data_IF_466821009851
#
_entry.id   IF_466821009851
#
_cell.length_a   1.000
_cell.length_b   1.000
_cell.length_c   1.000
_cell.angle_alpha   90.00
_cell.angle_beta   90.00
_cell.angle_gamma   90.00
#
_symmetry.space_group_name_H-M   'P 1'
#
loop_
_entity.id
_entity.type
_entity.pdbx_description
1 polymer ?
#
# COMPACT_ATOMS: atom_id res chain seq x y z
N UNK A 1 3.69 19.25 75.31
CA UNK A 1 3.66 20.52 74.75
C UNK A 1 2.90 20.21 73.50
N UNK A 2 1.35 20.29 73.80
CA UNK A 2 0.33 20.30 72.29
C UNK A 2 0.63 20.00 71.31
N UNK A 3 -0.71 19.41 70.91
CA UNK A 3 -0.63 18.89 69.24
C UNK A 3 -1.45 19.36 68.33
N UNK A 4 -0.74 19.74 67.09
CA UNK A 4 -1.80 20.26 66.10
C UNK A 4 -2.58 19.21 65.25
N UNK A 5 -3.70 18.96 65.39
CA UNK A 5 -4.82 18.36 64.94
C UNK A 5 -5.12 20.08 64.03
N UNK A 6 -5.11 19.57 62.33
CA UNK A 6 -6.10 19.91 62.14
C UNK A 6 -5.70 19.67 60.25
N UNK A 7 -6.19 18.79 59.41
CA UNK A 7 -6.82 18.81 58.03
C UNK A 7 -7.67 18.02 57.48
N UNK A 8 -8.90 17.57 57.93
CA UNK A 8 -9.31 16.53 56.57
C UNK A 8 -10.83 17.33 56.42
N UNK A 9 -10.70 18.25 55.15
CA UNK A 9 -11.79 19.29 54.85
C UNK A 9 -11.42 20.02 53.22
N UNK A 10 -10.84 19.37 52.44
CA UNK A 10 -10.41 19.55 51.51
C UNK A 10 -10.34 18.79 50.44
N UNK A 11 -10.58 17.68 50.59
CA UNK A 11 -9.90 16.30 49.62
C UNK A 11 -11.94 16.22 49.24
N UNK A 12 -12.97 16.53 49.61
CA UNK A 12 -14.33 15.97 48.53
C UNK A 12 -15.37 17.34 47.98
N UNK A 13 -14.36 18.31 47.62
CA UNK A 13 -15.10 18.63 46.08
C UNK A 13 -14.13 18.50 45.08
N UNK A 14 -13.53 17.70 44.87
CA UNK A 14 -12.86 17.82 43.44
C UNK A 14 -13.26 16.65 42.84
N UNK A 15 -14.69 15.63 43.03
CA UNK A 15 -14.79 14.56 42.94
C UNK A 15 -16.44 14.38 42.00
N UNK A 16 -16.99 15.81 42.21
CA UNK A 16 -18.23 16.40 41.37
C UNK A 16 -18.30 16.69 40.12
N UNK A 17 -17.23 17.03 40.20
CA UNK A 17 -17.17 18.28 38.53
C UNK A 17 -16.29 17.58 37.35
N UNK A 18 -16.16 15.33 38.04
CA UNK A 18 -15.48 14.82 36.41
C UNK A 18 -16.89 13.93 36.39
N UNK A 19 -17.85 14.24 36.20
CA UNK A 19 -19.31 13.38 36.12
C UNK A 19 -20.57 14.25 34.81
N UNK A 20 -20.03 15.23 34.65
CA UNK A 20 -20.75 15.90 33.29
C UNK A 20 -20.33 16.03 31.93
N UNK A 21 -18.85 15.83 31.52
CA UNK A 21 -18.72 15.46 30.28
C UNK A 21 -18.99 13.90 29.58
N UNK A 22 -20.18 13.25 29.71
CA UNK A 22 -20.83 12.63 28.52
C UNK A 22 -20.44 13.00 27.69
N UNK A 23 -19.09 12.20 27.06
CA UNK A 23 -19.08 12.45 25.70
C UNK A 23 -20.21 11.58 24.97
N UNK A 24 -20.77 12.34 24.41
CA UNK A 24 -22.09 11.39 23.57
C UNK A 24 -21.46 11.48 21.88
N UNK A 25 -20.99 10.16 22.78
CA UNK A 25 -20.37 9.67 21.12
C UNK A 25 -21.49 10.13 19.84
N UNK A 26 -21.40 10.60 19.03
CA UNK A 26 -22.09 11.41 17.93
C UNK A 26 -22.29 9.37 17.18
N UNK A 27 -23.31 9.36 17.00
CA UNK A 27 -23.50 8.03 16.04
C UNK A 27 -22.83 8.34 14.92
N UNK A 28 -21.77 6.85 14.40
CA UNK A 28 -21.10 7.51 13.23
C UNK A 28 -21.85 7.70 12.16
N UNK A 29 -20.95 8.77 11.40
CA UNK A 29 -21.75 8.98 10.10
C UNK A 29 -21.87 7.87 9.25
N UNK A 30 -23.12 7.74 9.28
CA UNK A 30 -23.30 6.73 8.07
C UNK A 30 -22.52 7.02 6.70
N UNK A 31 -22.45 8.20 6.06
CA UNK A 31 -21.09 8.43 5.14
C UNK A 31 -19.38 8.47 5.72
N UNK A 32 -18.85 7.86 6.38
CA UNK A 32 -17.58 7.76 6.65
C UNK A 32 -16.51 7.45 6.00
N UNK A 33 -16.85 8.19 5.10
CA UNK A 33 -15.85 8.01 3.70
C UNK A 33 -14.70 8.46 3.52
N UNK A 34 -13.16 7.53 3.32
CA UNK A 34 -12.17 8.28 3.88
C UNK A 34 -11.33 7.51 2.10
N UNK A 35 -10.51 8.23 1.57
CA UNK A 35 -11.20 9.62 1.05
C UNK A 35 -12.29 10.35 0.72
N UNK A 36 -12.99 11.49 1.19
CA UNK A 36 -14.25 12.24 0.88
C UNK A 36 -14.22 12.14 -0.29
N UNK A 37 -15.56 11.79 -1.26
CA UNK A 37 -15.74 11.91 -2.45
C UNK A 37 -15.59 13.46 -2.47
N UNK A 38 -15.71 13.38 -4.05
CA UNK A 38 -15.54 14.85 -4.55
C UNK A 38 -17.09 15.25 -4.32
N UNK A 39 -18.05 15.24 -4.92
CA UNK A 39 -19.23 15.08 -4.47
C UNK A 39 -19.95 14.30 -4.02
N UNK A 40 -20.84 14.36 -2.76
CA UNK A 40 -22.33 13.65 -2.48
C UNK A 40 -23.12 14.75 -2.17
N UNK A 41 -24.03 13.99 -2.52
CA UNK A 41 -25.76 13.76 -2.17
C UNK A 41 -26.41 12.93 -1.10
N UNK A 42 -26.44 13.21 -0.14
CA UNK A 42 -27.28 12.21 0.86
C UNK A 42 -28.83 12.49 0.44
N UNK A 43 -29.29 11.83 0.60
CA UNK A 43 -30.78 11.33 0.04
C UNK A 43 -31.22 10.51 1.38
N UNK A 44 -32.99 10.66 1.55
CA UNK A 44 -33.42 9.95 2.53
C UNK A 44 -33.68 8.22 1.90
N UNK A 45 -33.99 7.45 3.07
CA UNK A 45 -34.05 6.12 2.94
C UNK A 45 -32.57 5.12 3.24
N UNK A 46 -32.88 4.18 2.57
CA UNK A 46 -31.18 3.16 3.04
C UNK A 46 -31.72 1.83 2.06
N UNK A 47 -31.14 1.25 0.90
CA UNK A 47 -31.23 0.15 0.09
C UNK A 47 -31.22 -1.17 1.39
N UNK A 48 -31.90 -2.08 1.83
CA UNK A 48 -31.55 -2.94 2.27
C UNK A 48 -31.40 -4.19 1.83
N UNK A 49 -29.75 -5.14 2.00
CA UNK A 49 -29.25 -5.94 1.68
C UNK A 49 -30.19 -7.25 1.75
N UNK A 50 -31.18 -7.54 0.87
CA UNK A 50 -31.19 -8.84 1.05
C UNK A 50 -31.00 -10.16 0.25
N UNK A 51 -31.16 -11.31 0.23
CA UNK A 51 -31.12 -12.10 -0.78
C UNK A 51 -31.62 -12.02 -1.71
N UNK A 52 -32.55 -11.26 -2.21
CA UNK A 52 -33.20 -11.09 -3.37
C UNK A 52 -32.11 -10.49 -4.43
N UNK A 53 -31.39 -9.92 -3.89
CA UNK A 53 -30.44 -8.74 -4.22
C UNK A 53 -29.64 -9.88 -5.60
N UNK A 54 -29.24 -9.20 -6.70
CA UNK A 54 -28.21 -9.98 -7.97
C UNK A 54 -27.46 -9.02 -7.95
N UNK A 55 -25.75 -8.96 -8.17
CA UNK A 55 -24.92 -8.55 -8.80
C UNK A 55 -25.12 -8.67 -10.16
N UNK A 56 -25.10 -7.47 -11.28
CA UNK A 56 -24.84 -7.38 -12.72
C UNK A 56 -23.63 -6.79 -12.55
N UNK A 57 -23.08 -7.40 -13.56
CA UNK A 57 -21.66 -6.94 -13.94
C UNK A 57 -21.62 -6.91 -15.77
N UNK A 58 -21.25 -5.78 -15.74
CA UNK A 58 -20.88 -5.54 -17.25
C UNK A 58 -19.39 -6.62 -17.81
N UNK A 59 -19.77 -7.17 -18.97
CA UNK A 59 -18.95 -8.60 -19.44
C UNK A 59 -17.84 -8.12 -19.62
N UNK A 60 -17.14 -8.13 -18.74
CA UNK A 60 -15.42 -7.57 -18.67
C UNK A 60 -14.92 -7.99 -17.56
N UNK A 61 -13.53 -9.02 -17.65
CA UNK A 61 -13.51 -10.08 -16.48
C UNK A 61 -12.89 -9.10 -15.12
N UNK A 62 -12.30 -7.92 -15.51
CA UNK A 62 -12.05 -7.29 -14.45
C UNK A 62 -12.95 -6.76 -13.59
N UNK A 63 -14.15 -6.24 -14.03
CA UNK A 63 -15.78 -5.84 -13.74
C UNK A 63 -16.29 -7.10 -12.18
N UNK A 64 -16.21 -8.51 -13.60
CA UNK A 64 -16.71 -9.72 -12.39
C UNK A 64 -15.84 -9.65 -11.76
N UNK A 65 -14.52 -9.90 -11.31
CA UNK A 65 -13.71 -10.05 -10.66
C UNK A 65 -13.94 -9.16 -9.14
N UNK A 66 -14.10 -7.88 -9.51
CA UNK A 66 -14.68 -6.78 -8.81
C UNK A 66 -15.70 -7.51 -8.16
N UNK A 67 -16.62 -7.49 -9.08
CA UNK A 67 -18.34 -8.15 -8.23
C UNK A 67 -18.28 -8.94 -7.42
N UNK A 68 -17.25 -10.34 -7.40
CA UNK A 68 -17.04 -10.84 -7.01
C UNK A 68 -16.73 -10.78 -5.75
N UNK A 69 -15.55 -9.46 -5.40
CA UNK A 69 -15.19 -8.67 -4.30
C UNK A 69 -16.09 -8.06 -3.48
N UNK A 70 -16.60 -7.50 -4.45
CA UNK A 70 -18.60 -6.56 -3.54
C UNK A 70 -19.37 -7.69 -3.03
N UNK A 71 -19.25 -9.16 -3.84
CA UNK A 71 -20.07 -9.89 -2.79
C UNK A 71 -19.09 -10.61 -1.85
N UNK A 72 -18.18 -10.54 -1.53
CA UNK A 72 -17.71 -11.09 -0.13
C UNK A 72 -17.95 -9.96 0.22
N UNK A 73 -17.54 -8.68 0.23
CA UNK A 73 -17.22 -7.74 1.07
C UNK A 73 -18.75 -7.32 2.12
N UNK A 74 -19.75 -8.15 1.24
CA UNK A 74 -21.36 -8.06 1.94
C UNK A 74 -21.80 -9.22 2.41
N UNK A 75 -20.83 -10.24 2.42
CA UNK A 75 -20.92 -11.04 3.35
C UNK A 75 -20.10 -11.11 4.01
N UNK A 76 -18.87 -10.47 4.59
CA UNK A 76 -17.88 -10.32 5.28
C UNK A 76 -19.09 -9.03 6.16
N UNK A 77 -19.67 -8.33 5.97
CA UNK A 77 -20.25 -7.54 6.75
C UNK A 77 -22.00 -7.81 7.59
N UNK A 78 -21.88 -9.15 7.27
CA UNK A 78 -23.07 -10.40 7.79
C UNK A 78 -24.33 -10.20 6.65
N UNK A 79 -23.91 -9.64 5.49
CA UNK A 79 -24.94 -9.71 4.36
C UNK A 79 -25.18 -11.33 3.73
N UNK A 80 -26.51 -11.20 2.72
CA UNK A 80 -26.61 -12.80 1.78
C UNK A 80 -25.48 -12.44 0.81
N UNK A 81 -25.09 -13.85 0.55
CA UNK A 81 -24.33 -14.44 -0.36
C UNK A 81 -25.15 -13.97 -1.46
N UNK A 82 -24.70 -13.01 -2.71
CA UNK A 82 -25.32 -12.27 -3.64
C UNK A 82 -24.44 -12.96 -4.84
N UNK A 83 -25.64 -13.32 -5.73
CA UNK A 83 -25.07 -14.15 -6.79
C UNK A 83 -24.99 -12.98 -7.98
N UNK A 84 -23.62 -12.93 -8.77
CA UNK A 84 -22.84 -12.26 -9.58
C UNK A 84 -23.87 -13.27 -11.25
N UNK A 85 -23.69 -12.15 -12.00
CA UNK A 85 -24.17 -12.80 -13.01
C UNK A 85 -23.83 -11.49 -14.64
N UNK A 86 -24.40 -11.67 -15.42
CA UNK A 86 -23.56 -10.74 -16.46
C UNK A 86 -24.92 -9.44 -16.69
N UNK A 87 -24.33 -8.59 -16.55
CA UNK A 87 -25.34 -6.98 -17.06
C UNK A 87 -25.48 -6.90 -18.29
N UNK A 88 -26.71 -6.48 -19.02
CA UNK A 88 -27.18 -6.91 -20.36
C UNK A 88 -27.78 -5.74 -20.97
N UNK A 89 -27.57 -4.46 -20.17
CA UNK A 89 -27.84 -3.17 -20.69
C UNK A 89 -28.95 -2.72 -19.88
N UNK A 90 -29.65 -3.62 -19.68
CA UNK A 90 -31.06 -3.11 -19.03
C UNK A 90 -31.12 -2.59 -17.44
N UNK A 91 -31.76 -1.66 -17.17
CA UNK A 91 -32.08 -1.37 -15.82
C UNK A 91 -32.80 -2.09 -15.17
N UNK A 92 -32.35 -2.83 -14.22
CA UNK A 92 -32.98 -4.00 -13.19
C UNK A 92 -33.46 -3.29 -11.56
N UNK A 93 -34.10 -3.96 -11.12
CA UNK A 93 -34.59 -3.33 -9.75
C UNK A 93 -34.31 -4.42 -9.13
N UNK A 94 -34.29 -4.74 -7.57
CA UNK A 94 -33.55 -5.35 -6.69
C UNK A 94 -31.88 -5.48 -7.40
N UNK A 95 -31.08 -4.35 -7.87
CA UNK A 95 -30.17 -5.17 -8.01
C UNK A 95 -28.81 -4.53 -7.70
N UNK A 96 -27.93 -4.54 -7.80
CA UNK A 96 -26.18 -3.78 -8.18
C UNK A 96 -25.99 -4.24 -9.29
N UNK A 97 -25.82 -2.91 -10.12
CA UNK A 97 -24.93 -2.93 -11.23
C UNK A 97 -23.56 -2.46 -11.42
N UNK A 98 -22.64 -2.83 -11.70
CA UNK A 98 -21.39 -2.63 -11.82
C UNK A 98 -21.53 -2.46 -13.40
N UNK A 99 -21.17 -1.18 -13.90
CA UNK A 99 -21.39 -0.71 -16.09
C UNK A 99 -20.10 0.14 -16.01
N UNK A 100 -19.85 -0.66 -17.30
CA UNK A 100 -18.65 0.40 -18.04
C UNK A 100 -19.57 1.16 -18.83
N UNK A 101 -19.12 2.74 -18.55
CA UNK A 101 -19.95 3.55 -19.55
C UNK A 101 -19.24 4.79 -19.79
N UNK A 102 -19.26 4.69 -21.04
CA UNK A 102 -18.34 5.43 -21.90
C UNK A 102 -18.73 7.11 -21.35
N UNK A 103 -20.11 7.43 -21.23
CA UNK A 103 -20.58 8.42 -20.77
C UNK A 103 -20.32 9.08 -19.42
N UNK A 104 -19.75 7.98 -17.90
CA UNK A 104 -19.32 8.19 -16.80
C UNK A 104 -18.31 9.41 -16.87
N UNK A 105 -17.93 9.88 -15.59
CA UNK A 105 -17.04 11.08 -15.34
C UNK A 105 -15.83 10.55 -16.05
N UNK A 106 -15.00 11.38 -16.73
CA UNK A 106 -13.63 11.30 -17.32
C UNK A 106 -12.81 10.75 -16.20
N UNK A 107 -11.63 10.23 -16.45
CA UNK A 107 -10.79 9.61 -15.73
C UNK A 107 -10.55 8.05 -15.33
N UNK A 108 -9.63 6.98 -15.47
CA UNK A 108 -9.23 6.04 -15.15
C UNK A 108 -10.32 5.53 -13.93
N UNK A 109 -9.81 6.22 -13.15
CA UNK A 109 -10.33 5.57 -11.13
C UNK A 109 -11.88 6.55 -11.11
N UNK A 110 -12.21 7.60 -11.99
CA UNK A 110 -13.61 8.49 -11.83
C UNK A 110 -14.86 7.62 -11.53
N UNK A 111 -15.60 7.51 -11.08
CA UNK A 111 -16.88 6.70 -10.91
C UNK A 111 -18.50 7.61 -10.55
N UNK A 112 -19.85 7.50 -10.78
CA UNK A 112 -20.39 7.49 -10.50
C UNK A 112 -21.52 6.53 -9.67
N UNK A 113 -21.80 6.80 -8.45
CA UNK A 113 -22.40 5.76 -7.59
C UNK A 113 -23.74 6.16 -7.19
N UNK A 114 -25.13 5.91 -7.67
CA UNK A 114 -26.26 5.93 -7.13
C UNK A 114 -26.74 4.65 -5.98
N UNK A 115 -27.00 5.11 -5.31
CA UNK A 115 -27.96 4.14 -4.01
C UNK A 115 -29.15 4.75 -4.04
N UNK A 116 -29.99 3.88 -4.34
CA UNK A 116 -31.69 3.60 -4.15
C UNK A 116 -32.52 2.68 -3.28
N UNK A 117 -33.39 2.76 -2.57
CA UNK A 117 -33.95 1.96 -1.69
C UNK A 117 -34.51 0.42 -2.52
N UNK A 118 -34.31 0.80 -3.91
CA UNK A 118 -34.59 -0.34 -5.02
C UNK A 118 -33.40 -1.06 -5.82
N UNK A 119 -32.15 -0.46 -5.38
CA UNK A 119 -30.91 -1.00 -6.13
C UNK A 119 -29.72 0.22 -6.13
N UNK A 120 -28.79 -0.49 -6.56
CA UNK A 120 -27.22 0.56 -6.72
C UNK A 120 -26.46 0.62 -8.14
N UNK A 121 -26.33 1.66 -9.10
CA UNK A 121 -25.65 1.82 -10.17
C UNK A 121 -24.33 2.80 -9.97
N UNK A 122 -23.66 2.08 -10.23
CA UNK A 122 -22.29 1.97 -10.07
C UNK A 122 -21.73 2.69 -11.62
N UNK A 123 -21.22 3.72 -12.37
CA UNK A 123 -20.78 3.60 -13.45
C UNK A 123 -19.47 4.13 -13.45
N UNK A 124 -18.97 3.64 -14.56
CA UNK A 124 -17.39 4.39 -14.83
C UNK A 124 -16.82 3.62 -16.32
N UNK A 125 -15.75 4.36 -16.41
CA UNK A 125 -15.33 4.66 -17.64
C UNK A 125 -14.64 3.45 -17.81
N UNK A 126 -13.94 2.89 -16.86
CA UNK A 126 -13.12 1.74 -16.64
C UNK A 126 -13.13 0.65 -15.64
N UNK A 127 -12.40 -0.25 -15.50
CA UNK A 127 -12.82 -1.23 -14.63
C UNK A 127 -12.09 -0.81 -13.32
N UNK A 128 -11.01 0.23 -13.29
CA UNK A 128 -10.42 0.80 -12.20
C UNK A 128 -11.59 1.83 -11.15
N UNK A 129 -12.37 2.52 -12.39
CA UNK A 129 -13.32 3.33 -11.87
C UNK A 129 -13.96 2.84 -11.11
N UNK A 130 -14.53 1.36 -11.30
CA UNK A 130 -15.86 0.57 -10.48
C UNK A 130 -15.38 0.09 -9.56
N UNK A 131 -14.02 -0.11 -9.46
CA UNK A 131 -13.09 -0.77 -8.03
C UNK A 131 -12.94 0.24 -7.11
N UNK A 132 -12.91 1.10 -7.34
CA UNK A 132 -13.10 2.44 -6.87
C UNK A 132 -14.06 2.83 -6.13
N UNK A 133 -15.11 3.21 -6.76
CA UNK A 133 -16.53 2.35 -6.29
C UNK A 133 -16.67 1.50 -5.39
N UNK A 134 -16.84 0.44 -5.28
CA UNK A 134 -17.06 -0.62 -4.45
C UNK A 134 -16.25 -0.23 -3.20
N UNK A 135 -15.43 0.23 -3.38
CA UNK A 135 -14.98 0.10 -1.71
C UNK A 135 -14.82 1.57 -1.25
N UNK A 136 -15.96 2.59 -1.83
CA UNK A 136 -17.13 2.93 -1.12
C UNK A 136 -17.87 2.45 -1.05
N UNK A 137 -18.72 1.93 -1.41
CA UNK A 137 -19.55 0.90 -0.76
C UNK A 137 -19.34 -0.14 0.62
N UNK A 138 -17.97 -0.32 0.26
CA UNK A 138 -17.60 -1.58 1.79
C UNK A 138 -17.47 -0.39 3.00
N UNK A 139 -16.54 0.87 2.95
CA UNK A 139 -17.14 1.60 4.02
C UNK A 139 -18.00 1.84 4.47
N UNK A 140 -19.11 2.75 3.72
CA UNK A 140 -20.32 2.74 3.90
C UNK A 140 -20.86 1.51 4.92
N UNK A 141 -20.81 0.21 4.44
CA UNK A 141 -20.90 -1.07 5.00
C UNK A 141 -20.56 -1.03 6.53
N UNK A 142 -19.17 -0.97 6.33
CA UNK A 142 -18.47 -1.04 7.56
C UNK A 142 -18.98 -0.03 8.94
N UNK A 143 -18.90 1.17 8.18
CA UNK A 143 -19.19 2.37 9.16
C UNK A 143 -20.56 1.97 9.69
N UNK A 144 -21.89 1.28 9.24
CA UNK A 144 -23.00 0.35 9.29
C UNK A 144 -23.10 -0.34 10.74
N UNK A 145 -21.80 -1.10 9.99
CA UNK A 145 -21.30 -2.20 11.65
C UNK A 145 -20.97 -2.44 12.33
N UNK A 146 -20.36 -1.06 12.34
CA UNK A 146 -19.31 -0.38 13.53
C UNK A 146 -20.72 0.47 14.04
N UNK A 147 -21.61 0.97 13.63
CA UNK A 147 -22.72 1.61 14.51
C UNK A 147 -23.22 0.72 15.35
N UNK A 148 -23.42 -0.79 15.21
CA UNK A 148 -24.25 -2.03 15.46
C UNK A 148 -25.73 -1.66 15.16
N UNK A 149 -25.96 -0.94 13.61
CA UNK A 149 -26.97 -1.33 13.07
C UNK A 149 -27.33 -2.76 12.78
N UNK A 150 -28.84 -3.13 12.85
CA UNK A 150 -29.16 -4.57 12.64
C UNK A 150 -29.47 -4.37 10.96
N UNK A 151 -28.90 -5.44 10.73
CA UNK A 151 -28.52 -5.93 9.24
C UNK A 151 -27.50 -5.03 8.11
N UNK A 152 -27.35 -5.22 7.02
CA UNK A 152 -26.52 -4.74 6.25
C UNK A 152 -27.42 -3.60 5.10
N UNK A 153 -27.16 -2.80 5.17
CA UNK A 153 -27.89 -1.72 4.59
C UNK A 153 -26.78 -0.47 3.96
N UNK A 154 -27.47 0.06 3.05
CA UNK A 154 -26.82 1.65 2.40
C UNK A 154 -27.71 2.57 2.39
N UNK A 155 -27.00 3.78 2.97
CA UNK A 155 -27.99 4.67 3.09
C UNK A 155 -28.12 5.24 1.20
N UNK A 156 -29.34 5.87 1.02
CA UNK A 156 -29.33 6.66 -0.40
C UNK A 156 -28.70 7.74 -0.71
N UNK A 157 -27.82 7.36 -1.50
CA UNK A 157 -27.12 8.66 -2.03
C UNK A 157 -26.78 8.76 -3.56
N UNK A 158 -26.37 9.99 -4.35
CA UNK A 158 -25.84 9.77 -5.48
C UNK A 158 -24.25 10.37 -5.11
N UNK A 159 -23.40 10.11 -5.28
CA UNK A 159 -21.66 9.78 -5.51
C UNK A 159 -21.47 10.55 -6.79
N UNK A 160 -20.78 11.26 -7.15
CA UNK A 160 -19.33 11.70 -8.29
C UNK A 160 -17.79 11.61 -7.21
N UNK A 161 -17.06 10.61 -8.24
CA UNK A 161 -15.62 10.57 -7.04
C UNK A 161 -14.82 10.89 -8.46
N UNK A 162 -13.80 11.58 -8.30
CA UNK A 162 -12.63 11.61 -9.26
C UNK A 162 -11.14 11.41 -8.07
N UNK A 163 -10.38 10.58 -8.44
CA UNK A 163 -9.24 10.99 -7.02
C UNK A 163 -8.50 12.31 -7.95
N UNK A 164 -8.02 13.74 -6.77
CA UNK A 164 -7.49 14.71 -6.96
C UNK A 164 -5.88 14.55 -7.24
N UNK A 165 -5.35 13.35 -6.71
CA UNK A 165 -3.92 13.02 -7.05
C UNK A 165 -3.61 11.52 -7.55
N UNK A 166 -3.07 11.92 -9.01
CA UNK A 166 -2.62 10.16 -9.55
C UNK A 166 -2.27 9.02 -8.60
N UNK A 167 -1.24 9.88 -8.49
CA UNK A 167 -0.23 8.72 -7.39
C UNK A 167 -0.61 9.19 -5.59
N UNK A 168 -0.97 7.51 -5.27
CA UNK A 168 -1.52 7.81 -3.96
C UNK A 168 -0.96 6.10 -3.24
N UNK A 169 0.16 6.30 -2.87
CA UNK A 169 0.57 5.33 -2.37
C UNK A 169 1.15 5.08 -0.76
N UNK A 170 1.57 3.52 -0.38
CA UNK A 170 1.86 3.66 1.17
C UNK A 170 3.07 3.01 0.63
N UNK A 171 4.23 2.65 1.71
CA UNK A 171 5.62 2.48 1.46
C UNK A 171 4.96 0.98 2.46
N UNK A 172 5.97 0.33 2.52
CA UNK A 172 6.26 -1.05 3.83
C UNK A 172 7.64 -1.83 3.11
N UNK A 173 8.23 -1.10 4.66
CA UNK A 173 9.59 -1.99 4.90
C UNK A 173 9.34 -3.26 5.29
N UNK A 174 9.90 -4.23 4.65
CA UNK A 174 9.94 -5.93 4.67
C UNK A 174 10.95 -6.58 4.97
N UNK A 175 12.29 -5.54 5.31
CA UNK A 175 13.62 -5.49 5.52
C UNK A 175 13.78 -5.79 7.05
N UNK A 176 13.02 -4.35 7.85
CA UNK A 176 13.55 -4.18 9.14
C UNK A 176 13.13 -5.56 9.69
N UNK A 177 11.15 -5.44 8.88
CA UNK A 177 10.87 -5.97 9.73
C UNK A 177 10.44 -7.60 8.51
N UNK A 178 10.38 -8.49 8.59
CA UNK A 178 9.52 -9.66 7.45
C UNK A 178 8.41 -9.46 7.81
N UNK A 179 7.16 -9.66 6.82
CA UNK A 179 6.17 -9.93 7.00
C UNK A 179 5.58 -10.83 5.66
N UNK A 180 4.60 -12.00 6.05
CA UNK A 180 4.70 -13.04 5.09
C UNK A 180 3.77 -12.64 4.20
N UNK A 181 3.10 -13.29 2.94
CA UNK A 181 2.49 -13.13 2.23
C UNK A 181 1.08 -12.45 2.44
N UNK A 182 0.85 -13.21 3.45
CA UNK A 182 -0.71 -13.14 4.20
C UNK A 182 -0.80 -11.46 4.52
N UNK A 183 -0.04 -11.21 5.39
CA UNK A 183 0.33 -9.95 6.31
C UNK A 183 0.62 -9.00 5.19
N UNK A 184 1.49 -9.20 4.03
CA UNK A 184 0.96 -8.23 2.37
C UNK A 184 0.00 -8.40 1.82
N UNK A 185 -0.90 -8.98 1.73
CA UNK A 185 -1.88 -8.78 1.27
C UNK A 185 -3.34 -8.42 2.17
N UNK A 186 -3.37 -8.41 3.46
CA UNK A 186 -4.18 -8.01 4.27
C UNK A 186 -3.78 -6.32 4.34
N UNK A 187 -2.00 -5.67 3.92
CA UNK A 187 -1.89 -4.75 3.56
C UNK A 187 -2.26 -4.24 2.20
N UNK A 188 -2.82 -4.91 1.40
CA UNK A 188 -3.11 -4.27 -0.11
C UNK A 188 -4.38 -4.26 -0.06
N UNK A 189 -5.39 -5.01 1.09
CA UNK A 189 -6.72 -5.03 0.85
C UNK A 189 -7.03 -3.68 2.14
N UNK A 190 -6.64 -3.03 2.67
CA UNK A 190 -6.31 -1.68 3.33
C UNK A 190 -6.09 -0.52 2.95
N UNK A 191 -5.09 -0.93 1.87
CA UNK A 191 -4.17 0.34 0.98
C UNK A 191 -5.46 0.36 -0.35
N UNK A 192 -6.16 -0.24 -0.89
CA UNK A 192 -6.99 -0.69 -1.71
C UNK A 192 -8.57 -0.35 -0.80
N UNK A 193 -8.91 -0.35 1.14
CA UNK A 193 -9.73 0.26 1.47
C UNK A 193 -10.01 2.05 0.92
N UNK A 194 -8.85 2.13 1.35
CA UNK A 194 -8.45 3.53 1.26
C UNK A 194 -8.51 4.48 -0.15
N UNK A 195 -8.67 3.14 -1.35
CA UNK A 195 -8.28 3.86 -2.73
C UNK A 195 -7.37 4.37 -3.24
N UNK A 196 -5.78 3.90 -2.46
CA UNK A 196 -4.68 3.84 -2.77
C UNK A 196 -4.37 3.08 -4.18
N UNK A 197 -3.46 3.66 -4.52
CA UNK A 197 -2.96 2.60 -5.74
C UNK A 197 -1.70 2.74 -6.33
N UNK A 198 -0.75 2.32 -5.48
CA UNK A 198 0.80 2.27 -5.50
C UNK A 198 0.84 1.56 -3.81
N UNK A 199 1.52 0.42 -4.20
CA UNK A 199 2.29 0.10 -3.04
C UNK A 199 3.58 -0.04 -3.09
N UNK A 200 4.74 0.66 -2.41
CA UNK A 200 6.10 1.09 -2.27
C UNK A 200 6.62 -0.33 -1.40
N UNK A 201 7.34 -1.12 -2.33
CA UNK A 201 7.98 -2.28 -1.58
C UNK A 201 9.20 -2.67 -1.58
N UNK A 202 9.81 -2.05 0.16
CA UNK A 202 11.12 -1.80 0.45
C UNK A 202 11.66 -3.34 0.35
N UNK A 203 12.34 -3.73 -0.39
CA UNK A 203 12.89 -5.52 -0.24
C UNK A 203 14.26 -5.67 0.43
N UNK A 204 15.08 -4.53 0.64
CA UNK A 204 16.66 -4.65 0.36
C UNK A 204 16.91 -3.73 1.41
N UNK A 205 17.86 -3.98 2.52
CA UNK A 205 18.56 -2.81 3.70
C UNK A 205 19.40 -3.67 4.63
N UNK A 206 20.14 -3.07 5.18
CA UNK A 206 20.93 -3.72 6.43
C UNK A 206 20.57 -5.09 7.23
N UNK A 207 19.13 -4.81 7.41
CA UNK A 207 18.49 -6.18 8.23
C UNK A 207 17.87 -7.09 7.69
N UNK A 208 18.34 -7.04 6.00
CA UNK A 208 17.95 -8.29 5.33
C UNK A 208 17.69 -8.29 3.71
N UNK A 209 17.84 -9.19 2.90
CA UNK A 209 17.25 -9.51 1.62
C UNK A 209 16.27 -10.07 1.77
N UNK A 210 14.92 -9.37 1.10
CA UNK A 210 13.92 -10.34 1.00
C UNK A 210 13.34 -10.79 -0.14
N UNK A 211 13.97 -10.96 -1.24
CA UNK A 211 13.93 -11.79 -2.60
C UNK A 211 14.32 -12.34 -2.88
N UNK A 212 13.93 -13.51 -3.69
CA UNK A 212 14.48 -14.02 -3.86
C UNK A 212 15.54 -14.17 -5.64
N UNK A 213 16.80 -14.13 -6.20
CA UNK A 213 17.42 -13.74 -6.72
C UNK A 213 18.34 -15.13 -7.27
N UNK A 214 17.92 -15.68 -8.76
CA UNK A 214 18.69 -17.26 -9.11
C UNK A 214 20.09 -17.01 -8.91
N UNK A 215 20.57 -15.80 -9.77
CA UNK A 215 22.39 -15.88 -9.96
C UNK A 215 22.32 -15.75 -8.55
N UNK A 216 21.67 -15.55 -7.51
CA UNK A 216 22.21 -14.91 -6.42
C UNK A 216 21.85 -15.67 -5.20
N UNK A 217 21.79 -16.98 -5.19
CA UNK A 217 20.69 -17.85 -3.86
C UNK A 217 21.33 -17.23 -2.66
N UNK A 218 22.66 -17.04 -2.19
CA UNK A 218 22.93 -16.57 -0.81
C UNK A 218 22.22 -15.23 -0.02
N UNK A 219 21.75 -14.84 -1.25
CA UNK A 219 21.10 -13.33 -0.73
C UNK A 219 19.83 -13.64 0.32
N UNK A 220 19.25 -15.04 -0.23
CA UNK A 220 18.50 -15.26 0.66
C UNK A 220 18.59 -16.54 1.79
N UNK A 221 19.38 -17.07 1.53
CA UNK A 221 19.85 -18.40 1.64
C UNK A 221 20.98 -17.77 3.46
N UNK A 222 21.69 -16.71 3.21
CA UNK A 222 22.42 -16.00 4.21
C UNK A 222 21.77 -14.87 4.33
N UNK A 223 21.35 -13.62 3.45
CA UNK A 223 21.23 -12.35 3.88
C UNK A 223 20.04 -11.92 4.37
N UNK A 224 18.81 -13.12 3.78
CA UNK A 224 17.79 -13.05 4.47
C UNK A 224 17.30 -13.03 5.97
N UNK A 225 18.58 -13.20 6.41
CA UNK A 225 18.42 -14.23 8.00
C UNK A 225 19.18 -13.19 8.95
N UNK A 226 19.46 -13.16 10.32
CA UNK A 226 19.99 -12.37 11.48
C UNK A 226 19.22 -12.83 12.65
N UNK A 227 20.50 -12.51 13.85
CA UNK A 227 19.64 -13.01 15.30
C UNK A 227 18.83 -12.12 16.04
N UNK A 228 17.92 -12.34 16.20
CA UNK A 228 17.21 -11.16 17.30
C UNK A 228 16.50 -12.07 18.39
N UNK A 229 16.88 -11.48 19.46
CA UNK A 229 16.87 -11.63 20.83
C UNK A 229 17.14 -13.31 20.54
N UNK A 230 18.40 -13.42 20.32
CA UNK A 230 19.18 -15.04 20.46
C UNK A 230 18.37 -15.91 19.71
N UNK A 231 17.53 -15.67 18.73
CA UNK A 231 16.84 -16.42 17.86
C UNK A 231 17.01 -15.94 16.41
N UNK A 232 17.12 -17.03 15.42
CA UNK A 232 16.94 -16.90 14.14
C UNK A 232 15.97 -16.05 13.60
N UNK A 233 15.88 -15.11 12.90
CA UNK A 233 14.65 -14.27 12.34
C UNK A 233 14.96 -13.52 11.33
N UNK A 234 13.97 -13.37 10.32
CA UNK A 234 14.33 -13.06 8.87
C UNK A 234 12.87 -14.07 7.98
N UNK A 235 13.27 -13.75 7.02
CA UNK A 235 12.73 -14.54 5.71
C UNK A 235 12.82 -14.45 4.52
N UNK A 236 12.04 -14.37 3.67
CA UNK A 236 12.04 -14.07 1.86
C UNK A 236 10.69 -14.53 1.32
N UNK A 237 10.38 -13.76 -0.21
CA UNK A 237 10.08 -13.95 -1.00
C UNK A 237 10.26 -14.69 -1.65
N UNK A 238 9.95 -15.91 -2.15
CA UNK A 238 10.18 -16.66 -3.37
C UNK A 238 9.54 -16.19 -4.56
N UNK A 239 9.98 -16.27 -6.07
CA UNK A 239 9.50 -15.81 -7.14
C UNK A 239 7.93 -16.54 -7.35
N UNK A 240 7.66 -17.37 -6.93
CA UNK A 240 6.22 -17.69 -6.61
C UNK A 240 5.56 -16.69 -5.44
N UNK A 241 5.83 -16.50 -4.62
CA UNK A 241 5.09 -15.73 -3.45
C UNK A 241 5.53 -14.42 -3.91
N UNK A 242 6.34 -13.56 -4.88
CA UNK A 242 6.05 -12.30 -5.75
C UNK A 242 4.78 -12.36 -6.25
N UNK A 243 4.73 -13.46 -7.44
CA UNK A 243 3.82 -13.47 -8.91
C UNK A 243 2.35 -13.66 -7.53
N UNK A 244 2.11 -14.30 -6.85
CA UNK A 244 1.15 -14.18 -6.07
C UNK A 244 0.69 -13.07 -5.08
N UNK A 245 1.46 -12.26 -5.11
CA UNK A 245 1.64 -10.65 -4.66
C UNK A 245 1.45 -9.84 -5.75
N UNK A 246 2.05 -10.06 -6.37
CA UNK A 246 1.44 -8.98 -7.91
C UNK A 246 0.16 -9.74 -8.06
N UNK A 247 -0.21 -10.66 -8.87
CA UNK A 247 -1.23 -10.65 -9.05
C UNK A 247 -2.83 -10.09 -8.53
N UNK A 248 -2.30 -10.95 -6.61
CA UNK A 248 -3.38 -10.38 -5.92
C UNK A 248 -3.53 -8.45 -5.72
N UNK A 249 -2.50 -7.83 -5.93
CA UNK A 249 -2.17 -6.36 -6.16
C UNK A 249 -2.74 -5.31 -7.40
N UNK A 250 -3.01 -6.57 -8.65
CA UNK A 250 -3.48 -6.22 -9.92
C UNK A 250 -5.09 -6.51 -9.96
N UNK A 251 -5.41 -7.39 -9.28
CA UNK A 251 -6.72 -7.58 -9.30
C UNK A 251 -7.42 -6.68 -8.24
N UNK A 252 -6.56 -5.67 -7.58
CA UNK A 252 -7.03 -4.58 -6.38
C UNK A 252 -6.68 -3.28 -7.33
N UNK A 253 -6.13 -3.20 -8.93
CA UNK A 253 -5.66 -1.90 -9.33
C UNK A 253 -4.56 -1.05 -8.61
N UNK A 254 -3.61 -1.78 -7.92
CA UNK A 254 -2.45 -1.15 -7.47
C UNK A 254 -1.33 -1.31 -7.65
N UNK A 255 -0.45 -0.74 -8.06
CA UNK A 255 0.95 -0.91 -8.70
C UNK A 255 1.88 -1.12 -7.96
N UNK A 256 2.68 -2.10 -8.16
CA UNK A 256 3.97 -2.54 -7.11
C UNK A 256 4.88 -1.85 -8.19
N UNK A 257 5.56 -1.17 -6.88
CA UNK A 257 6.61 -0.83 -6.71
C UNK A 257 8.23 -1.33 -6.23
N UNK A 258 8.92 -2.20 -6.88
CA UNK A 258 10.18 -3.10 -6.06
C UNK A 258 10.97 -1.70 -5.81
N UNK A 259 11.41 -1.84 -4.20
CA UNK A 259 12.41 -1.37 -3.84
C UNK A 259 14.18 -1.95 -3.71
N UNK A 260 14.48 -1.93 -4.48
CA UNK A 260 16.38 -2.31 -4.30
C UNK A 260 17.39 -1.66 -3.81
N UNK A 261 17.43 -1.01 -2.58
CA UNK A 261 18.05 -0.01 -2.09
C UNK A 261 19.54 -0.23 -2.50
N UNK A 262 20.40 1.27 -2.49
CA UNK A 262 21.58 0.88 -3.06
C UNK A 262 22.29 2.33 -2.93
N UNK A 263 23.54 2.68 -2.66
CA UNK A 263 24.62 1.79 -2.15
C UNK A 263 24.78 1.72 -0.75
N UNK A 264 23.97 2.80 -0.13
CA UNK A 264 23.89 2.08 1.36
C UNK A 264 22.76 1.11 1.87
N UNK A 265 22.70 1.20 2.94
CA UNK A 265 21.57 0.14 3.25
C UNK A 265 21.81 -1.25 2.72
N UNK A 266 22.94 -1.71 2.09
CA UNK A 266 23.79 -3.33 1.56
C UNK A 266 24.03 -4.18 2.43
N UNK A 267 23.92 -3.93 3.97
CA UNK A 267 24.85 -5.03 4.21
C UNK A 267 24.63 -6.21 4.60
N UNK A 268 23.34 -6.73 4.24
CA UNK A 268 22.86 -7.93 4.11
C UNK A 268 22.98 -8.38 2.69
N UNK A 269 22.99 -7.67 1.98
CA UNK A 269 23.53 -7.80 0.59
C UNK A 269 25.10 -8.46 0.31
N UNK A 270 25.95 -7.60 1.54
CA UNK A 270 27.77 -7.85 1.71
C UNK A 270 27.89 -8.90 2.69
N UNK A 271 26.65 -9.59 3.79
CA UNK A 271 27.03 -10.86 4.77
C UNK A 271 26.93 -12.26 3.71
N UNK A 272 25.97 -11.85 2.74
CA UNK A 272 25.52 -12.99 1.92
C UNK A 272 27.04 -12.92 1.06
N UNK A 273 27.69 -12.05 0.47
CA UNK A 273 28.38 -11.75 -0.56
C UNK A 273 29.70 -10.91 -0.05
N UNK A 274 30.63 -11.47 0.19
CA UNK A 274 31.45 -10.32 0.60
C UNK A 274 32.64 -9.64 -0.13
N UNK A 275 32.51 -10.51 -1.49
CA UNK A 275 33.23 -9.64 -2.34
C UNK A 275 32.22 -8.36 -2.91
N UNK A 276 31.29 -7.85 -2.39
CA UNK A 276 30.41 -6.46 -2.77
C UNK A 276 30.89 -5.47 -1.60
N UNK A 277 31.67 -5.60 -0.49
CA UNK A 277 31.64 -4.37 0.10
C UNK A 277 33.25 -4.46 0.25
N UNK A 278 33.58 -3.57 0.80
CA UNK A 278 35.13 -3.05 1.04
C UNK A 278 35.86 -3.42 2.40
N UNK A 279 35.03 -4.40 3.19
CA UNK A 279 35.35 -4.89 4.38
C UNK A 279 34.38 -6.06 4.54
N UNK A 280 34.94 -7.33 5.81
CA UNK A 280 33.68 -7.92 5.94
C UNK A 280 32.73 -7.84 6.76
N UNK A 281 31.04 -8.10 7.03
CA UNK A 281 30.07 -7.49 7.36
C UNK A 281 29.71 -9.16 8.10
N UNK A 282 28.62 -8.64 8.72
CA UNK A 282 28.10 -9.25 9.97
C UNK A 282 26.45 -9.07 9.82
N UNK A 283 25.88 -10.31 10.28
CA UNK A 283 24.17 -9.94 10.16
C UNK A 283 24.02 -8.91 11.18
N UNK A 284 23.17 -7.59 11.25
CA UNK A 284 22.89 -6.65 11.36
C UNK A 284 21.58 -6.94 12.15
N UNK A 285 21.59 -6.25 13.70
CA UNK A 285 20.67 -6.42 14.44
C UNK A 285 20.02 -5.39 15.03
N UNK A 286 21.11 -4.33 14.70
CA UNK A 286 20.95 -2.71 14.87
C UNK A 286 19.43 -1.78 13.93
N UNK A 287 19.27 -0.59 14.40
CA UNK A 287 18.62 0.23 13.46
C UNK A 287 19.63 1.76 13.22
N UNK A 288 20.82 1.15 13.38
CA UNK A 288 21.33 2.77 12.75
C UNK A 288 21.75 2.52 11.69
N UNK A 289 21.66 3.63 10.64
CA UNK A 289 21.93 3.83 9.41
C UNK A 289 23.51 4.05 9.01
N UNK A 290 23.24 4.18 6.94
CA UNK A 290 24.73 4.45 7.00
C UNK A 290 26.00 4.50 7.21
N UNK A 291 25.89 3.23 7.54
CA UNK A 291 27.38 2.38 8.02
C UNK A 291 27.47 1.27 6.72
N UNK A 292 26.76 0.88 5.97
CA UNK A 292 27.58 -0.18 5.30
C UNK A 292 27.33 0.58 3.58
N UNK A 293 27.90 0.18 2.61
CA UNK A 293 27.77 0.45 1.30
C UNK A 293 28.51 -0.79 0.36
N UNK A 294 28.06 -0.50 -0.72
CA UNK A 294 28.96 -1.40 -2.06
C UNK A 294 29.84 -0.86 -2.27
N UNK A 295 31.28 -1.57 -2.00
CA UNK A 295 32.06 -1.59 -3.16
C UNK A 295 32.33 -0.85 -4.33
N UNK A 296 32.29 0.74 -4.31
CA UNK A 296 31.91 1.33 -5.46
C UNK A 296 33.00 1.47 -6.66
N UNK A 297 34.21 1.30 -6.29
CA UNK A 297 35.40 0.88 -7.58
C UNK A 297 35.41 -0.50 -7.98
N UNK A 298 34.75 -1.19 -7.66
CA UNK A 298 34.61 -2.85 -8.13
C UNK A 298 33.43 -2.93 -8.91
N UNK A 299 34.08 -3.82 -10.22
CA UNK A 299 33.23 -3.49 -11.67
C UNK A 299 32.20 -5.15 -11.05
N UNK A 300 32.66 -5.88 -10.40
CA UNK A 300 31.82 -6.55 -9.79
C UNK A 300 30.91 -5.96 -8.77
N UNK A 301 30.53 -5.22 -8.30
CA UNK A 301 29.63 -4.42 -7.68
C UNK A 301 28.24 -4.37 -8.85
N UNK A 302 28.86 -3.60 -9.96
CA UNK A 302 27.84 -3.35 -11.11
C UNK A 302 27.50 -4.30 -11.99
N UNK A 303 28.24 -5.39 -12.61
CA UNK A 303 27.74 -6.31 -12.48
C UNK A 303 26.21 -7.04 -11.84
N UNK A 304 26.69 -7.28 -10.65
CA UNK A 304 25.92 -7.61 -9.26
C UNK A 304 24.62 -7.06 -9.59
N UNK A 305 24.41 -5.53 -9.63
CA UNK A 305 23.64 -4.88 -9.64
C UNK A 305 22.74 -4.80 -11.02
N UNK A 306 23.45 -5.00 -12.28
CA UNK A 306 22.98 -5.35 -13.71
C UNK A 306 22.03 -6.65 -13.49
N UNK A 307 22.24 -7.96 -13.02
CA UNK A 307 22.09 -8.71 -12.64
C UNK A 307 20.29 -9.00 -11.64
N UNK A 308 21.29 -8.37 -10.70
CA UNK A 308 19.92 -7.96 -10.34
C UNK A 308 18.73 -6.92 -10.50
N UNK A 309 18.93 -6.28 -11.43
CA UNK A 309 17.80 -5.53 -11.65
C UNK A 309 17.15 -6.25 -13.18
N UNK A 310 17.85 -7.19 -13.43
CA UNK A 310 17.35 -7.70 -14.52
C UNK A 310 16.33 -8.93 -14.21
N UNK A 311 16.77 -9.14 -13.29
CA UNK A 311 15.79 -10.72 -12.51
C UNK A 311 14.51 -9.63 -11.40
N UNK A 312 14.74 -8.69 -11.20
CA UNK A 312 13.54 -8.03 -10.69
C UNK A 312 12.85 -7.39 -11.69
N UNK A 313 13.32 -6.83 -12.62
CA UNK A 313 11.85 -6.51 -13.76
C UNK A 313 11.70 -7.52 -14.51
N UNK A 314 12.04 -8.55 -14.87
CA UNK A 314 11.40 -9.80 -15.53
C UNK A 314 10.65 -10.45 -14.46
N UNK A 315 10.65 -10.16 -13.34
CA UNK A 315 9.24 -10.59 -12.35
C UNK A 315 8.57 -9.64 -12.11
N UNK A 316 8.49 -8.79 -12.12
CA UNK A 316 8.06 -7.06 -11.85
C UNK A 316 7.19 -6.54 -13.06
N UNK A 317 6.35 -7.07 -13.57
CA UNK A 317 5.72 -6.18 -14.62
C UNK A 317 5.03 -4.82 -14.73
N UNK A 318 5.08 -4.31 -13.29
CA UNK A 318 5.04 -2.48 -13.09
C UNK A 318 5.98 -1.46 -13.95
N UNK A 319 5.72 -0.42 -14.19
CA UNK A 319 6.68 0.49 -14.90
C UNK A 319 7.37 1.00 -13.99
N UNK A 320 7.83 0.71 -12.90
CA UNK A 320 8.45 1.55 -11.70
C UNK A 320 9.76 0.55 -10.98
N UNK A 321 10.91 0.98 -10.89
CA UNK A 321 12.06 0.74 -10.15
C UNK A 321 11.98 1.68 -9.49
N UNK A 322 12.43 1.74 -8.19
CA UNK A 322 13.22 2.26 -7.00
C UNK A 322 14.29 1.62 -6.59
N UNK A 323 15.60 2.74 -6.61
CA UNK A 323 17.05 2.22 -6.72
C UNK A 323 17.20 2.51 -4.57
N UNK A 324 16.40 3.13 -4.32
CA UNK A 324 17.01 3.56 -2.59
C UNK A 324 17.24 5.14 -2.90
N UNK A 325 19.17 4.91 -2.15
CA UNK A 325 19.66 5.96 -2.58
C UNK A 325 20.08 6.81 -1.45
N UNK A 326 18.98 6.73 -0.19
CA UNK A 326 19.28 7.70 0.87
C UNK A 326 20.34 6.84 1.65
N UNK A 327 20.94 7.43 3.00
CA UNK A 327 21.26 7.85 4.19
C UNK A 327 23.25 6.60 3.70
N UNK A 328 23.27 7.13 2.67
CA UNK A 328 24.54 6.23 2.13
C UNK A 328 26.18 7.29 2.96
N UNK A 329 25.91 7.39 4.29
CA UNK A 329 27.15 8.33 4.98
C UNK A 329 28.25 7.79 5.17
N UNK A 330 28.81 6.34 5.05
CA UNK A 330 29.51 5.95 4.80
C UNK A 330 30.36 6.05 3.65
N UNK A 331 29.69 6.65 2.59
CA UNK A 331 30.49 6.40 1.28
C UNK A 331 30.52 8.04 0.67
N UNK A 332 32.03 8.33 0.04
CA UNK A 332 32.08 9.93 -0.01
C UNK A 332 31.47 10.28 -1.02
N UNK A 333 30.85 11.54 -1.37
CA UNK A 333 30.20 12.64 -2.02
C UNK A 333 30.55 11.96 -3.23
N UNK A 334 31.58 12.11 -3.98
CA UNK A 334 32.66 11.63 -5.35
C UNK A 334 31.73 10.44 -5.59
N UNK A 335 31.89 9.46 -4.15
CA UNK A 335 31.71 8.06 -4.79
C UNK A 335 29.97 7.45 -5.01
N UNK A 336 29.40 8.39 -3.97
CA UNK A 336 28.04 8.73 -4.12
C UNK A 336 27.85 9.01 -5.75
N UNK A 337 27.93 9.97 -6.00
CA UNK A 337 27.85 10.86 -7.52
C UNK A 337 28.00 9.86 -8.71
N UNK A 338 29.41 9.05 -8.42
CA UNK A 338 29.47 8.58 -9.59
C UNK A 338 28.79 7.12 -9.50
N UNK A 339 28.46 6.53 -8.50
CA UNK A 339 27.46 5.28 -7.95
C UNK A 339 25.99 5.46 -8.59
N UNK A 340 25.31 6.50 -8.37
CA UNK A 340 23.88 6.96 -8.54
C UNK A 340 24.35 6.99 -10.48
N UNK A 341 25.22 7.66 -10.82
CA UNK A 341 25.36 7.42 -12.51
C UNK A 341 25.23 6.41 -13.07
N UNK A 342 26.04 5.53 -12.74
CA UNK A 342 26.52 4.15 -13.13
C UNK A 342 25.08 3.12 -13.06
N UNK A 343 24.87 3.00 -11.64
CA UNK A 343 23.33 1.93 -11.68
C UNK A 343 22.53 2.48 -11.54
N UNK A 344 22.11 4.16 -12.27
CA UNK A 344 21.28 4.24 -12.69
C UNK A 344 21.00 4.19 -14.30
N UNK A 345 22.36 4.12 -15.00
CA UNK A 345 22.80 4.22 -16.05
C UNK A 345 22.07 2.89 -16.52
N UNK A 346 22.48 2.47 -15.87
CA UNK A 346 22.31 -0.17 -15.50
C UNK A 346 20.71 -0.14 -16.12
N UNK A 347 20.23 0.35 -14.76
CA UNK A 347 18.94 0.48 -14.23
C UNK A 347 17.97 1.12 -15.56
N UNK A 348 18.20 2.38 -15.93
CA UNK A 348 17.55 2.71 -17.42
C UNK A 348 17.53 1.91 -18.29
N UNK A 349 18.67 1.37 -19.04
CA UNK A 349 18.71 0.17 -19.54
C UNK A 349 17.22 -0.81 -19.45
N UNK A 350 16.81 -1.10 -18.54
CA UNK A 350 15.54 -2.23 -18.87
C UNK A 350 13.78 -1.65 -19.10
N UNK A 351 13.89 -0.03 -19.36
CA UNK A 351 13.25 0.75 -20.20
C UNK A 351 12.18 1.36 -18.77
N UNK A 352 12.30 1.09 -17.23
CA UNK A 352 11.13 1.21 -16.36
C UNK A 352 11.45 2.50 -16.29
N UNK A 353 11.17 3.42 -15.45
CA UNK A 353 11.08 4.74 -14.68
C UNK A 353 11.71 4.31 -13.87
N UNK A 354 12.85 5.09 -13.39
CA UNK A 354 13.31 5.05 -12.05
C UNK A 354 12.83 5.66 -11.15
N UNK A 355 12.60 5.94 -9.33
CA UNK A 355 12.67 6.56 -8.80
C UNK A 355 13.69 6.10 -7.27
N UNK A 356 14.33 7.17 -6.88
CA UNK A 356 14.97 6.88 -5.31
C UNK A 356 15.09 8.17 -4.57
N UNK A 357 15.11 7.73 -3.58
CA UNK A 357 15.13 9.14 -2.49
C UNK A 357 15.66 10.23 -3.00
N UNK A 358 15.11 11.47 -2.66
CA UNK A 358 15.52 12.44 -3.08
C UNK A 358 17.26 12.66 -2.64
N UNK A 359 17.79 12.07 -2.38
CA UNK A 359 19.15 12.17 -2.33
C UNK A 359 19.83 11.67 -3.75
N UNK A 360 19.78 10.91 -3.98
CA UNK A 360 19.77 10.71 -5.79
C UNK A 360 19.70 12.21 -6.63
N UNK A 361 18.94 12.92 -6.48
CA UNK A 361 18.54 14.28 -6.88
C UNK A 361 20.04 14.87 -7.25
N UNK A 362 20.49 14.72 -6.16
CA UNK A 362 22.35 15.76 -6.25
C UNK A 362 22.94 15.24 -7.17
N UNK A 363 22.75 14.05 -8.36
CA UNK A 363 23.44 13.39 -9.26
C UNK A 363 23.03 14.48 -10.33
N UNK A 364 23.58 15.12 -11.27
CA UNK A 364 22.93 15.41 -12.68
C UNK A 364 23.13 14.31 -13.94
N UNK A 365 23.48 13.48 -13.88
CA UNK A 365 23.52 12.31 -14.40
C UNK A 365 22.44 11.51 -14.88
N UNK A 366 21.24 11.77 -13.90
CA UNK A 366 20.40 10.54 -14.20
C UNK A 366 19.80 10.98 -15.14
N UNK A 367 19.55 9.83 -15.79
CA UNK A 367 18.51 9.64 -16.49
C UNK A 367 16.61 9.69 -17.08
N UNK A 368 16.76 11.07 -17.96
CA UNK A 368 15.07 11.51 -18.14
C UNK A 368 14.37 10.84 -17.76
N UNK A 369 13.26 11.40 -16.83
CA UNK A 369 12.04 10.97 -15.89
C UNK A 369 12.32 10.48 -14.93
N UNK A 370 13.60 10.31 -14.54
CA UNK A 370 13.55 9.87 -12.95
C UNK A 370 13.09 10.34 -11.75
N UNK A 371 12.44 10.15 -11.21
CA UNK A 371 11.23 10.71 -10.12
C UNK A 371 12.43 10.53 -8.86
N UNK A 372 12.50 11.75 -7.95
CA UNK A 372 13.11 11.98 -6.89
C UNK A 372 11.45 11.42 -5.50
N UNK A 373 11.95 11.05 -4.75
CA UNK A 373 11.17 10.57 -3.51
C UNK A 373 11.48 11.23 -2.57
N UNK A 374 10.58 12.41 -2.07
CA UNK A 374 11.21 13.11 -1.12
C UNK A 374 10.82 12.90 0.07
N UNK A 375 11.07 12.99 1.60
CA UNK A 375 10.96 11.95 3.01
C UNK A 375 11.38 13.22 3.99
N UNK A 376 12.03 13.89 3.78
CA UNK A 376 12.61 14.76 4.89
C UNK A 376 11.87 16.15 5.39
N UNK A 377 12.30 15.77 6.40
CA UNK A 377 11.32 17.58 7.07
C UNK A 377 11.79 19.06 6.40
N UNK A 378 13.02 19.12 6.15
CA UNK A 378 13.53 20.25 5.42
C UNK A 378 13.51 20.39 3.94
N UNK A 379 13.83 21.37 3.44
CA UNK A 379 13.33 22.13 1.97
C UNK A 379 13.96 20.99 1.34
N UNK A 380 13.61 20.40 0.00
CA UNK A 380 14.64 19.65 -0.65
C UNK A 380 15.45 20.74 -1.02
N UNK A 381 16.81 20.39 -1.40
CA UNK A 381 17.98 20.12 -1.33
C UNK A 381 18.41 20.82 -3.23
#
# INVERSE_FOLDING_TARGET
MKPYTLFPMLCLLSLVVCSRYGTVASAPDQFAIVPYPAMIEKKAGALNLTGELVILASPNDSVRKTAALLAGYIAGANGPALPVKAYTGSPAKNSIILALDPAAPSGAESYELTIREDGVLLRARGPEGIFRGIQTLRQMLLARAAAGEEGPSLPCASIIDTPRFSWRGLNLDCSRHFYTVNDIKRYLDLIALYKMNIFHWNLVNDQGWRLEIKKYPKLTEVGAWRTEGGKRYGGFYSLQDVREILDYAKDRFITVVPEIDMPGHTNAAIVAYPELGDSPAEPYEGIEVGFSSLAIGSESTYDFIDDVVREVVDLTPGPYLHLGGDESLSTTDEDFLTFIARATAIAAASGRTLIGWHEMGRSHDLPAGTVGQYWSFTTPQ
#
